data_IF_061359926516
#
_entry.id   IF_061359926516
#
_cell.length_a   1.000
_cell.length_b   1.000
_cell.length_c   1.000
_cell.angle_alpha   90.00
_cell.angle_beta   90.00
_cell.angle_gamma   90.00
#
_symmetry.space_group_name_H-M   'P 1'
#
loop_
_entity.id
_entity.type
_entity.pdbx_description
1 polymer ?
#
# COMPACT_ATOMS: atom_id res chain seq x y z
N UNK A 1 12.25 9.72 -16.45
CA UNK A 1 12.64 10.15 -15.51
C UNK A 1 13.77 9.32 -14.30
N UNK A 2 15.11 9.85 -14.36
CA UNK A 2 15.86 8.90 -13.92
C UNK A 2 16.19 9.44 -12.49
N UNK A 3 16.95 8.59 -11.23
CA UNK A 3 16.71 8.80 -9.77
C UNK A 3 16.65 9.96 -9.49
N UNK A 4 17.53 10.89 -10.53
CA UNK A 4 18.14 12.16 -9.87
C UNK A 4 17.58 12.88 -10.54
N UNK A 5 16.53 13.18 -11.24
CA UNK A 5 14.98 14.03 -11.72
C UNK A 5 14.14 13.84 -10.71
N UNK A 6 14.06 12.17 -10.08
CA UNK A 6 13.10 12.03 -8.75
C UNK A 6 13.37 13.16 -7.14
N UNK A 7 15.37 12.94 -7.29
CA UNK A 7 15.91 13.81 -6.27
C UNK A 7 15.17 15.20 -5.92
N UNK A 8 15.45 16.00 -7.22
CA UNK A 8 15.46 17.25 -7.43
C UNK A 8 14.23 17.83 -7.20
N UNK A 9 12.74 17.04 -7.65
CA UNK A 9 11.53 16.97 -7.42
C UNK A 9 11.29 17.20 -5.88
N UNK A 10 11.54 16.31 -5.03
CA UNK A 10 11.18 15.84 -4.05
C UNK A 10 12.19 17.21 -3.25
N UNK A 11 12.89 17.30 -3.67
CA UNK A 11 13.76 18.64 -2.70
C UNK A 11 12.72 20.20 -2.64
N UNK A 12 12.48 20.12 -4.24
CA UNK A 12 11.34 21.47 -4.20
C UNK A 12 9.61 21.28 -3.92
N UNK A 13 9.55 20.31 -2.82
CA UNK A 13 8.35 19.82 -2.38
C UNK A 13 8.06 19.68 -0.66
N UNK A 14 9.20 20.29 0.20
CA UNK A 14 8.88 20.05 1.25
C UNK A 14 7.86 19.25 1.97
N UNK A 15 6.74 19.73 1.69
CA UNK A 15 5.84 19.19 1.85
C UNK A 15 5.33 17.64 1.96
N UNK A 16 6.44 17.31 1.01
CA UNK A 16 6.47 15.34 0.97
C UNK A 16 7.07 14.81 2.02
N UNK A 17 8.34 15.18 2.39
CA UNK A 17 9.75 15.12 3.21
C UNK A 17 8.56 14.57 4.40
N UNK A 18 9.07 13.23 4.76
CA UNK A 18 8.65 12.37 5.78
C UNK A 18 9.32 13.36 6.91
N UNK A 19 9.05 13.88 8.16
CA UNK A 19 9.57 14.48 9.06
C UNK A 19 9.70 13.31 10.01
N UNK A 20 10.87 12.75 10.32
CA UNK A 20 11.41 11.76 10.99
C UNK A 20 11.70 12.63 12.13
N UNK A 21 10.50 12.19 12.90
CA UNK A 21 10.44 12.52 14.81
C UNK A 21 11.37 11.37 15.53
N UNK A 22 12.76 11.77 15.41
CA UNK A 22 13.36 10.67 16.82
C UNK A 22 12.76 10.65 18.13
N UNK A 23 12.56 9.53 18.82
CA UNK A 23 11.87 9.69 19.57
C UNK A 23 12.44 10.04 20.57
N UNK A 24 12.10 10.87 21.71
CA UNK A 24 12.40 11.48 23.03
C UNK A 24 12.50 10.27 23.72
N UNK A 25 13.58 10.01 23.93
CA UNK A 25 13.76 9.20 25.26
C UNK A 25 13.14 9.22 26.35
N UNK A 26 11.50 7.90 25.99
CA UNK A 26 11.04 8.03 27.73
C UNK A 26 11.41 7.07 28.64
N UNK A 27 10.98 8.12 29.83
CA UNK A 27 11.25 7.19 31.16
C UNK A 27 11.29 5.33 31.75
N UNK A 28 11.73 4.59 31.33
CA UNK A 28 11.48 3.21 32.09
C UNK A 28 10.34 3.50 33.31
N UNK A 29 9.09 3.11 32.66
CA UNK A 29 7.84 2.01 33.42
C UNK A 29 7.80 0.54 33.06
N UNK A 30 8.48 -0.24 34.75
CA UNK A 30 8.51 -1.23 34.34
C UNK A 30 7.65 -2.48 33.66
N UNK A 31 7.95 -3.48 33.43
CA UNK A 31 7.23 -4.11 32.23
C UNK A 31 6.17 -5.11 33.14
N UNK A 32 5.11 -4.75 32.47
CA UNK A 32 3.81 -5.79 33.10
C UNK A 32 3.80 -6.71 31.82
N UNK A 33 3.60 -7.82 32.16
CA UNK A 33 3.90 -9.13 30.84
C UNK A 33 2.44 -8.95 30.31
N UNK A 34 2.55 -7.99 29.11
CA UNK A 34 1.22 -7.91 27.78
C UNK A 34 1.36 -9.37 26.80
N UNK A 35 0.45 -10.02 26.44
CA UNK A 35 0.45 -11.60 25.80
C UNK A 35 1.41 -10.60 24.63
N UNK A 36 2.26 -11.03 23.79
CA UNK A 36 3.12 -10.97 22.57
C UNK A 36 1.90 -10.88 21.52
N UNK A 37 1.45 -9.60 21.20
CA UNK A 37 1.23 -9.74 19.72
C UNK A 37 1.64 -10.74 18.56
N UNK A 38 0.61 -11.81 18.12
CA UNK A 38 1.27 -12.46 17.03
C UNK A 38 1.85 -11.55 15.78
N UNK A 39 3.02 -11.54 16.07
CA UNK A 39 3.57 -10.83 14.60
C UNK A 39 3.23 -11.31 13.51
N UNK A 40 2.71 -10.06 12.52
CA UNK A 40 2.26 -10.90 10.76
C UNK A 40 3.16 -11.20 10.32
N UNK A 41 2.84 -12.35 9.93
CA UNK A 41 3.69 -13.29 9.08
C UNK A 41 4.58 -12.38 7.64
N UNK A 42 4.35 -11.37 7.67
CA UNK A 42 4.52 -10.53 6.19
C UNK A 42 5.56 -9.81 6.62
N UNK A 43 5.54 -9.56 8.08
CA UNK A 43 6.49 -7.72 8.44
C UNK A 43 5.99 -6.56 7.69
N UNK A 44 4.77 -6.87 7.51
CA UNK A 44 4.37 -5.52 6.98
C UNK A 44 3.60 -4.37 7.91
N UNK A 45 4.52 -3.49 8.31
CA UNK A 45 4.34 -2.42 8.64
C UNK A 45 3.14 -1.76 8.13
N UNK A 46 2.14 -1.49 8.80
CA UNK A 46 1.32 -0.69 8.03
C UNK A 46 1.20 1.19 8.71
N UNK A 47 0.81 2.00 7.45
CA UNK A 47 1.04 3.14 7.46
C UNK A 47 -0.19 3.89 7.76
N UNK A 48 -0.71 5.23 8.64
CA UNK A 48 -1.75 5.67 8.52
C UNK A 48 -1.79 7.20 8.14
N UNK A 49 -2.45 7.92 7.39
CA UNK A 49 -2.45 9.34 7.17
C UNK A 49 -3.18 9.75 7.70
N UNK A 50 -3.96 10.73 8.65
CA UNK A 50 -4.58 11.64 8.94
C UNK A 50 -5.34 12.78 8.27
N UNK A 51 -6.55 13.32 8.51
CA UNK A 51 -7.02 14.87 7.78
C UNK A 51 -6.01 15.54 8.10
N UNK A 52 -4.80 16.21 8.89
CA UNK A 52 -4.03 16.88 8.95
C UNK A 52 -2.81 17.13 8.25
N UNK A 53 -2.80 15.93 8.00
CA UNK A 53 -1.66 15.42 6.98
C UNK A 53 -0.49 14.49 7.74
N UNK A 54 -0.77 14.18 9.39
CA UNK A 54 -0.13 13.76 9.99
C UNK A 54 -0.03 11.99 9.74
N UNK A 55 1.18 11.46 9.68
CA UNK A 55 1.65 10.13 8.88
C UNK A 55 2.27 9.38 10.04
N UNK A 56 1.35 8.19 10.83
CA UNK A 56 1.81 7.48 11.85
C UNK A 56 2.42 5.47 11.25
N UNK A 57 2.95 5.63 11.39
CA UNK A 57 4.03 4.17 11.08
C UNK A 57 3.81 3.49 12.11
N UNK A 58 2.71 2.41 12.04
CA UNK A 58 2.81 1.01 13.07
C UNK A 58 3.53 -0.08 13.40
N UNK A 59 4.91 0.81 13.58
CA UNK A 59 5.63 -1.06 13.66
C UNK A 59 5.01 -1.87 14.57
N UNK A 60 4.96 -1.54 15.96
CA UNK A 60 4.45 -2.24 16.48
C UNK A 60 3.20 -2.68 16.77
N UNK A 61 2.29 -2.45 15.65
CA UNK A 61 0.52 -2.96 15.43
C UNK A 61 0.04 -2.18 16.63
N UNK A 62 0.17 -0.89 17.15
CA UNK A 62 -0.37 -0.41 18.65
C UNK A 62 -1.45 0.34 18.02
N UNK A 63 -1.89 0.29 16.40
CA UNK A 63 -3.10 1.72 16.64
C UNK A 63 -4.41 0.62 16.76
N UNK A 64 -4.84 -0.37 16.91
CA UNK A 64 -5.53 -1.01 17.16
C UNK A 64 -5.76 -0.46 18.81
N UNK A 65 -5.32 -0.09 19.50
CA UNK A 65 -5.20 0.56 21.19
C UNK A 65 -4.93 2.27 20.89
N UNK A 66 -4.55 2.83 20.34
CA UNK A 66 -4.86 4.12 19.75
C UNK A 66 -5.63 4.43 18.96
N UNK A 67 -6.41 3.95 18.30
CA UNK A 67 -7.70 4.42 17.57
C UNK A 67 -8.72 4.68 18.51
N UNK A 68 -8.80 3.95 19.70
CA UNK A 68 -9.59 4.20 20.79
C UNK A 68 -9.69 5.26 21.44
N UNK A 69 -8.34 6.36 21.55
CA UNK A 69 -7.78 7.12 22.40
C UNK A 69 -7.64 8.51 22.08
N UNK A 70 -6.10 8.77 21.64
CA UNK A 70 -5.37 10.00 21.29
C UNK A 70 -5.64 10.74 19.87
N UNK A 71 -4.56 9.65 18.87
CA UNK A 71 -4.26 9.87 17.90
C UNK A 71 -5.47 10.83 16.77
N UNK A 72 -6.63 10.26 16.99
CA UNK A 72 -8.02 10.46 16.29
C UNK A 72 -8.24 12.04 16.96
N UNK A 73 -8.06 12.49 18.46
CA UNK A 73 -8.65 13.54 18.55
C UNK A 73 -7.52 14.44 18.41
N UNK A 74 -6.02 14.22 18.05
CA UNK A 74 -5.40 15.14 17.95
C UNK A 74 -5.35 15.40 16.47
N UNK A 75 -5.09 14.58 15.99
CA UNK A 75 -4.85 14.46 14.55
C UNK A 75 -6.24 14.25 13.39
N UNK A 76 -7.40 14.31 13.82
CA UNK A 76 -8.23 13.95 12.89
C UNK A 76 -8.81 12.72 12.47
N UNK A 77 -9.56 12.07 11.60
CA UNK A 77 -10.00 11.13 11.52
C UNK A 77 -8.94 10.53 10.50
N UNK A 78 -8.74 9.07 10.15
CA UNK A 78 -7.91 8.11 9.03
C UNK A 78 -8.47 8.50 7.96
N UNK A 79 -7.67 8.97 7.04
CA UNK A 79 -7.73 9.45 5.38
C UNK A 79 -7.43 8.62 4.70
N UNK A 80 -6.05 7.97 4.76
CA UNK A 80 -5.69 6.85 4.02
C UNK A 80 -5.41 5.72 5.14
N UNK A 81 -5.25 4.41 4.60
CA UNK A 81 -4.50 3.22 5.17
C UNK A 81 -3.70 2.90 4.12
N UNK A 82 -2.11 2.46 4.48
CA UNK A 82 -1.87 1.32 4.02
C UNK A 82 -1.08 0.20 4.45
N UNK A 83 -1.18 -0.46 3.44
CA UNK A 83 -0.74 -2.13 4.24
C UNK A 83 1.01 -2.25 4.86
N UNK A 84 1.77 -1.60 3.99
CA UNK A 84 3.03 -1.54 4.22
C UNK A 84 3.79 -0.13 3.90
N UNK A 85 4.95 0.32 4.40
CA UNK A 85 5.59 1.59 4.60
C UNK A 85 5.75 1.88 2.93
N UNK A 86 6.62 0.19 2.11
CA UNK A 86 6.45 0.42 0.81
C UNK A 86 5.40 0.81 -0.08
N UNK A 87 4.32 0.47 0.07
CA UNK A 87 3.07 0.80 -0.63
C UNK A 87 2.85 2.53 0.11
N UNK A 88 2.53 3.30 0.19
CA UNK A 88 2.76 4.49 1.03
C UNK A 88 3.82 5.35 -0.01
N UNK A 89 5.43 4.68 0.35
CA UNK A 89 6.53 5.40 -0.26
C UNK A 89 6.10 5.70 -1.87
N UNK A 90 5.53 4.16 -2.44
CA UNK A 90 5.17 3.85 -4.08
C UNK A 90 4.06 4.89 -4.24
N UNK A 91 2.83 5.26 -3.41
CA UNK A 91 2.23 6.04 -3.26
C UNK A 91 2.30 7.74 -3.57
N UNK A 92 3.33 7.82 -2.92
CA UNK A 92 4.08 9.36 -2.94
C UNK A 92 4.72 9.64 -3.93
N UNK A 93 5.50 8.31 -4.61
CA UNK A 93 6.02 8.83 -5.76
C UNK A 93 4.92 9.09 -7.21
N UNK A 94 3.88 7.98 -7.15
CA UNK A 94 2.81 8.09 -8.36
C UNK A 94 1.89 9.31 -8.22
N UNK A 95 1.85 10.01 -6.77
CA UNK A 95 1.23 11.50 -6.43
C UNK A 95 2.34 12.60 -7.47
N UNK A 96 3.26 12.44 -7.08
CA UNK A 96 4.29 13.02 -7.68
C UNK A 96 4.29 13.11 -9.40
N UNK A 97 3.94 11.91 -9.85
CA UNK A 97 4.03 11.41 -11.36
C UNK A 97 2.44 11.66 -11.76
N UNK A 98 1.44 12.14 -10.90
CA UNK A 98 0.28 13.11 -11.12
C UNK A 98 0.53 14.16 -11.52
N UNK A 99 1.37 15.03 -10.72
CA UNK A 99 1.42 16.18 -10.10
C UNK A 99 2.25 16.79 -11.45
N UNK A 100 3.06 15.95 -12.05
CA UNK A 100 4.25 16.17 -13.35
C UNK A 100 3.47 15.88 -14.56
N UNK A 101 2.13 15.56 -14.54
CA UNK A 101 1.24 15.18 -15.73
C UNK A 101 1.62 13.57 -16.38
N UNK A 102 2.68 13.09 -15.63
CA UNK A 102 3.54 11.52 -16.43
C UNK A 102 2.37 10.60 -16.31
N UNK A 103 1.34 10.53 -15.42
CA UNK A 103 0.16 9.49 -14.94
C UNK A 103 -1.23 10.15 -14.89
N UNK A 104 -1.91 9.82 -15.40
CA UNK A 104 -3.18 10.28 -14.68
C UNK A 104 -4.29 9.28 -14.59
N UNK A 105 -5.20 9.31 -13.79
CA UNK A 105 -6.49 8.59 -13.45
C UNK A 105 -5.85 7.65 -11.92
N UNK A 106 -5.07 7.70 -11.34
CA UNK A 106 -4.28 7.25 -10.11
C UNK A 106 -5.58 6.94 -9.07
N UNK A 107 -5.73 5.33 -8.89
CA UNK A 107 -6.64 4.57 -7.72
C UNK A 107 -6.03 4.06 -7.43
N UNK A 108 -6.05 3.77 -6.18
CA UNK A 108 -5.66 2.83 -5.00
C UNK A 108 -6.92 1.92 -4.83
N UNK A 109 -6.58 0.78 -4.53
CA UNK A 109 -7.19 -0.88 -3.73
C UNK A 109 -8.38 -1.14 -4.94
N UNK A 110 -8.04 -0.77 -6.17
CA UNK A 110 -9.16 -1.09 -7.52
C UNK A 110 -9.46 -2.61 -7.14
N UNK A 111 -10.72 -2.85 -7.16
CA UNK A 111 -11.27 -4.37 -7.21
C UNK A 111 -11.08 -4.57 -8.79
N UNK A 112 -10.13 -5.79 -9.35
CA UNK A 112 -10.60 -6.33 -10.40
C UNK A 112 -11.33 -7.68 -10.41
N UNK A 113 -12.23 -7.79 -11.65
CA UNK A 113 -13.15 -9.05 -11.79
C UNK A 113 -12.10 -10.21 -12.14
N UNK A 114 -11.62 -11.19 -11.59
CA UNK A 114 -10.97 -12.18 -12.67
C UNK A 114 -12.17 -13.01 -13.20
N UNK A 115 -12.97 -13.69 -12.15
CA UNK A 115 -14.45 -14.68 -12.71
C UNK A 115 -15.81 -13.55 -12.40
N UNK A 116 -16.56 -13.58 -12.68
CA UNK A 116 -17.70 -12.99 -12.73
C UNK A 116 -18.68 -14.25 -12.01
N UNK A 117 -19.48 -13.92 -11.00
CA UNK A 117 -20.61 -14.51 -10.33
C UNK A 117 -21.39 -15.24 -11.32
N UNK A 118 -22.06 -16.95 -11.16
CA UNK A 118 -22.40 -17.53 -11.96
C UNK A 118 -23.08 -18.75 -10.74
N UNK A 119 -24.28 -19.24 -11.64
CA UNK A 119 -25.18 -20.39 -10.95
C UNK A 119 -24.20 -21.84 -11.42
N UNK A 120 -24.16 -22.74 -10.51
CA UNK A 120 -23.58 -24.20 -10.74
C UNK A 120 -24.54 -24.86 -9.84
N UNK A 121 -25.39 -25.87 -10.51
CA UNK A 121 -26.18 -26.63 -10.09
C UNK A 121 -27.15 -26.10 -8.92
N UNK A 122 -27.90 -25.23 -9.34
CA UNK A 122 -28.55 -24.25 -8.48
C UNK A 122 -28.01 -23.42 -7.11
N UNK A 123 -26.73 -23.91 -7.64
CA UNK A 123 -25.97 -22.78 -5.96
C UNK A 123 -25.25 -21.39 -6.74
N UNK A 124 -24.89 -20.37 -6.29
CA UNK A 124 -24.48 -19.15 -6.59
C UNK A 124 -22.84 -18.75 -6.57
N UNK A 125 -22.20 -19.18 -7.08
CA UNK A 125 -20.90 -18.91 -6.92
C UNK A 125 -20.32 -17.44 -7.15
N UNK A 126 -19.98 -17.46 -5.89
CA UNK A 126 -19.38 -15.58 -5.82
C UNK A 126 -18.40 -15.69 -7.03
N UNK A 127 -17.86 -14.10 -7.10
CA UNK A 127 -16.91 -13.92 -8.01
C UNK A 127 -15.63 -14.07 -7.83
N UNK A 128 -15.05 -13.68 -8.06
CA UNK A 128 -13.28 -14.68 -8.04
C UNK A 128 -12.70 -12.59 -8.20
N UNK A 129 -12.02 -11.62 -7.54
CA UNK A 129 -12.16 -10.76 -7.17
C UNK A 129 -10.31 -10.77 -6.56
N UNK A 130 -9.33 -9.84 -7.31
CA UNK A 130 -8.40 -9.55 -7.06
C UNK A 130 -8.45 -8.19 -6.89
N UNK A 131 -7.69 -7.43 -5.52
CA UNK A 131 -7.76 -5.95 -5.18
C UNK A 131 -5.92 -5.43 -5.62
N UNK A 132 -6.05 -4.56 -6.57
CA UNK A 132 -4.99 -3.91 -6.91
C UNK A 132 -4.45 -2.99 -6.18
N UNK A 133 -3.31 -2.72 -5.95
CA UNK A 133 -2.93 -1.47 -5.19
C UNK A 133 -3.17 -0.05 -5.51
N UNK A 134 -2.67 -0.33 -6.71
CA UNK A 134 -2.76 1.15 -7.57
C UNK A 134 -2.66 0.58 -9.05
N UNK A 135 -4.07 1.56 -9.84
CA UNK A 135 -4.31 1.54 -11.31
C UNK A 135 -4.52 2.89 -11.39
N UNK A 136 -3.54 3.29 -12.56
CA UNK A 136 -3.62 4.42 -13.43
C UNK A 136 -3.35 4.53 -15.23
N UNK A 137 -3.22 5.87 -15.69
CA UNK A 137 -3.06 5.37 -17.06
C UNK A 137 -1.48 6.22 -17.35
N UNK A 138 -0.85 5.34 -18.51
CA UNK A 138 0.15 6.03 -18.76
C UNK A 138 0.66 5.86 -20.11
N UNK A 139 0.49 6.64 -20.94
CA UNK A 139 0.73 6.27 -22.19
C UNK A 139 -0.41 5.33 -23.14
N UNK A 140 -1.72 6.18 -22.78
CA UNK A 140 -2.74 5.75 -23.17
C UNK A 140 -2.88 4.30 -22.68
N UNK A 141 -2.27 3.32 -22.28
CA UNK A 141 -2.11 2.26 -21.69
C UNK A 141 -3.10 2.11 -19.94
N UNK A 142 -3.53 1.46 -19.76
CA UNK A 142 -4.02 1.20 -18.27
C UNK A 142 -3.26 0.25 -17.12
N UNK A 143 -1.89 0.62 -16.57
CA UNK A 143 -0.99 0.17 -15.98
C UNK A 143 -1.61 -0.31 -14.63
N UNK A 144 -1.86 -1.58 -14.40
CA UNK A 144 -2.19 -2.25 -12.86
C UNK A 144 -1.35 -2.57 -11.82
N UNK A 145 -0.60 -2.02 -10.79
CA UNK A 145 0.48 -1.95 -9.75
C UNK A 145 -0.03 -2.86 -8.53
N UNK A 146 1.08 -3.80 -8.49
CA UNK A 146 0.84 -4.38 -6.95
C UNK A 146 2.56 -4.66 -6.67
N UNK A 147 2.54 -3.82 -5.01
CA UNK A 147 3.13 -4.24 -4.22
C UNK A 147 3.94 -4.97 -3.75
N UNK A 148 5.10 -6.29 -3.66
CA UNK A 148 5.70 -6.60 -3.10
C UNK A 148 7.09 -6.75 -2.69
N UNK A 149 7.70 -7.33 -1.74
CA UNK A 149 8.20 -7.72 -0.89
C UNK A 149 9.49 -8.13 -2.23
N UNK A 150 10.87 -7.78 -2.54
CA UNK A 150 12.03 -8.24 -3.31
C UNK A 150 12.68 -8.90 -2.51
N UNK A 151 13.05 -10.16 -2.75
CA UNK A 151 14.37 -11.12 -1.93
C UNK A 151 15.56 -10.90 -2.95
N UNK A 152 16.74 -10.09 -2.49
CA UNK A 152 17.86 -9.66 -3.25
C UNK A 152 18.63 -11.01 -3.09
N UNK A 153 18.55 -11.55 -2.61
CA UNK A 153 19.62 -13.25 -2.25
C UNK A 153 18.78 -14.43 -3.61
N UNK A 154 17.59 -13.95 -3.77
CA UNK A 154 17.37 -15.15 -4.72
C UNK A 154 16.91 -14.68 -5.66
N UNK A 155 16.66 -13.46 -5.90
CA UNK A 155 16.23 -12.19 -6.98
C UNK A 155 14.48 -12.32 -7.33
N UNK A 156 13.65 -13.00 -6.81
CA UNK A 156 12.60 -12.83 -6.87
C UNK A 156 11.72 -12.09 -5.84
N UNK A 157 10.20 -12.29 -6.22
CA UNK A 157 9.45 -11.41 -5.66
C UNK A 157 8.90 -12.04 -4.65
N UNK A 158 8.26 -11.84 -3.36
CA UNK A 158 7.93 -12.47 -2.49
C UNK A 158 6.09 -12.80 -2.63
N UNK A 159 6.21 -14.05 -3.34
CA UNK A 159 4.89 -13.88 -3.63
C UNK A 159 3.65 -15.26 -3.24
N UNK A 160 2.85 -15.43 -3.18
CA UNK A 160 1.85 -16.49 -2.77
C UNK A 160 1.77 -17.79 -4.09
N UNK A 161 1.59 -18.83 -3.98
CA UNK A 161 0.47 -19.74 -4.99
C UNK A 161 -0.60 -19.18 -5.46
N UNK A 162 -1.41 -18.52 -4.83
CA UNK A 162 -2.94 -17.74 -4.76
C UNK A 162 -2.42 -16.65 -5.85
N UNK A 163 -1.96 -16.13 -5.27
CA UNK A 163 -1.22 -14.41 -5.94
C UNK A 163 -0.99 -14.79 -7.79
N UNK A 164 -0.20 -15.83 -7.76
CA UNK A 164 0.59 -16.00 -8.83
C UNK A 164 -0.73 -16.20 -9.92
N UNK A 165 -1.67 -17.38 -9.40
CA UNK A 165 -2.35 -17.77 -10.22
C UNK A 165 -3.20 -16.75 -10.44
N UNK A 166 -3.79 -16.17 -9.69
CA UNK A 166 -4.92 -14.71 -9.76
C UNK A 166 -4.28 -13.89 -10.66
N UNK A 167 -3.02 -13.38 -10.75
CA UNK A 167 -2.00 -12.43 -11.66
C UNK A 167 -1.96 -13.20 -12.39
N UNK A 168 -1.80 -14.55 -13.18
CA UNK A 168 -1.78 -15.04 -14.67
C UNK A 168 -3.16 -14.83 -14.90
N UNK A 169 -4.30 -15.15 -14.18
CA UNK A 169 -5.73 -15.02 -14.64
C UNK A 169 -6.45 -13.88 -15.27
N UNK A 170 -5.73 -12.52 -14.28
CA UNK A 170 -5.84 -11.02 -14.61
C UNK A 170 -5.33 -10.76 -15.85
N UNK A 171 -3.82 -11.19 -16.24
CA UNK A 171 -3.26 -11.03 -17.45
C UNK A 171 -4.14 -11.49 -18.68
N UNK A 172 -4.77 -12.52 -18.33
CA UNK A 172 -5.61 -13.37 -19.86
C UNK A 172 -6.82 -12.31 -19.93
N UNK A 173 -7.58 -11.93 -18.54
CA UNK A 173 -8.43 -11.52 -18.82
C UNK A 173 -8.38 -9.57 -18.79
N UNK A 174 -7.11 -9.14 -19.07
CA UNK A 174 -7.03 -7.75 -19.64
C UNK A 174 -6.11 -7.77 -20.15
N UNK A 175 -6.03 -8.19 -21.40
CA UNK A 175 -5.04 -8.24 -21.90
C UNK A 175 -4.41 -7.03 -22.76
N UNK A 176 -5.11 -5.61 -22.68
CA UNK A 176 -4.48 -4.56 -23.01
C UNK A 176 -4.39 -3.54 -21.82
N UNK A 177 -4.08 -4.34 -20.68
CA UNK A 177 -3.74 -3.50 -19.64
C UNK A 177 -2.06 -4.40 -19.00
N UNK A 178 -1.24 -2.85 -19.13
CA UNK A 178 -0.07 -3.28 -18.25
C UNK A 178 0.15 -3.73 -16.74
N UNK A 179 0.82 -4.88 -16.37
CA UNK A 179 0.62 -5.24 -14.61
C UNK A 179 2.23 -5.18 -14.65
N UNK A 180 2.70 -4.50 -13.57
CA UNK A 180 3.86 -4.51 -12.70
C UNK A 180 3.83 -5.29 -11.38
N UNK A 181 5.12 -5.61 -10.66
CA UNK A 181 5.27 -5.77 -9.56
C UNK A 181 6.58 -4.79 -9.24
N UNK A 182 6.07 -4.39 -8.20
CA UNK A 182 6.70 -3.10 -7.56
C UNK A 182 7.47 -3.47 -6.48
#
# INVERSE_FOLDING_TARGET
MNEDDLKLLLAKNPALSVKQITPKKQQSIAPGKTPLSKKSKYFNIPVYVFSDGFVFVDEDNQIKSLTASELPKIHGKVTAKFDSVKEYERYKELKLMVSANVITDLKRQVPLIIQEKFVYQGKTVRPIIYCADFVYRKDEKTVVEDVKGFDKKTGKWRTTQTFELKWKLLKARYPHYDFVLI
#
